data_IF_108446671097
#
_entry.id   IF_108446671097
#
_cell.length_a   1.000
_cell.length_b   1.000
_cell.length_c   1.000
_cell.angle_alpha   90.00
_cell.angle_beta   90.00
_cell.angle_gamma   90.00
#
_symmetry.space_group_name_H-M   'P 1'
#
loop_
_entity.id
_entity.type
_entity.pdbx_description
1 polymer ?
#
# COMPACT_ATOMS: atom_id res chain seq x y z
N UNK A 1 -43.00 -32.55 -32.26
CA UNK A 1 -42.03 -32.31 -32.86
C UNK A 1 -41.44 -30.62 -32.32
N UNK A 2 -40.60 -30.75 -31.34
CA UNK A 2 -40.59 -29.15 -31.15
C UNK A 2 -38.63 -29.34 -31.47
N UNK A 3 -38.51 -28.30 -32.54
CA UNK A 3 -36.94 -27.67 -33.33
C UNK A 3 -36.24 -27.26 -31.37
N UNK A 4 -35.20 -27.21 -31.89
CA UNK A 4 -33.78 -27.31 -30.97
C UNK A 4 -32.68 -26.23 -31.64
N UNK A 5 -33.02 -25.21 -31.51
CA UNK A 5 -31.53 -24.28 -31.74
C UNK A 5 -30.56 -23.88 -30.60
N UNK A 6 -29.59 -24.85 -30.81
CA UNK A 6 -28.18 -24.67 -30.15
C UNK A 6 -27.96 -22.83 -30.39
N UNK A 7 -27.70 -22.37 -29.48
CA UNK A 7 -26.68 -21.03 -29.27
C UNK A 7 -25.42 -21.52 -29.67
N UNK A 8 -24.81 -21.10 -30.59
CA UNK A 8 -23.56 -20.89 -30.72
C UNK A 8 -22.51 -19.54 -30.39
N UNK A 9 -22.20 -19.60 -29.31
CA UNK A 9 -21.59 -18.53 -28.86
C UNK A 9 -20.29 -18.86 -29.62
N UNK A 10 -19.95 -16.86 -30.73
CA UNK A 10 -18.53 -16.95 -31.53
C UNK A 10 -17.24 -17.26 -30.32
N UNK A 11 -16.32 -18.00 -30.63
CA UNK A 11 -14.97 -18.31 -30.01
C UNK A 11 -14.06 -17.05 -30.26
N UNK A 12 -13.71 -15.82 -29.40
CA UNK A 12 -12.96 -15.07 -30.08
C UNK A 12 -11.60 -15.38 -30.03
N UNK A 13 -11.17 -15.77 -31.72
CA UNK A 13 -9.72 -16.11 -31.83
C UNK A 13 -8.48 -15.19 -30.71
N UNK A 14 -7.63 -15.92 -30.61
CA UNK A 14 -6.74 -15.13 -29.81
C UNK A 14 -6.08 -13.69 -30.68
N UNK A 15 -6.36 -12.61 -30.26
CA UNK A 15 -5.81 -11.53 -30.78
C UNK A 15 -4.57 -11.69 -30.73
N UNK A 16 -3.74 -10.76 -31.78
CA UNK A 16 -2.37 -10.58 -31.66
C UNK A 16 -1.86 -9.85 -30.48
N UNK A 17 -1.39 -10.55 -29.80
CA UNK A 17 -0.20 -9.88 -28.61
C UNK A 17 0.60 -8.58 -29.12
N UNK A 18 -0.31 -7.17 -29.47
CA UNK A 18 0.58 -6.28 -29.06
C UNK A 18 1.80 -6.27 -28.25
N UNK A 19 3.45 -5.95 -29.25
CA UNK A 19 4.30 -5.98 -28.67
C UNK A 19 3.81 -4.84 -27.58
N UNK A 20 4.37 -4.90 -26.03
CA UNK A 20 4.29 -3.39 -24.74
C UNK A 20 5.20 -2.55 -25.68
N UNK A 21 4.60 -1.36 -25.35
CA UNK A 21 5.33 -0.22 -25.22
C UNK A 21 6.18 0.71 -24.32
N UNK A 22 5.93 -0.21 -23.26
CA UNK A 22 6.47 -0.09 -22.02
C UNK A 22 8.12 -0.42 -21.88
N UNK A 23 8.90 1.10 -21.71
CA UNK A 23 10.44 0.71 -20.81
C UNK A 23 10.76 0.49 -20.06
N UNK A 24 11.76 -0.17 -19.38
CA UNK A 24 12.20 -0.12 -18.40
C UNK A 24 13.93 0.05 -18.30
N UNK A 25 14.34 1.02 -17.45
CA UNK A 25 15.65 1.09 -17.55
C UNK A 25 16.27 1.15 -15.38
N UNK A 26 17.14 0.53 -15.29
CA UNK A 26 17.64 0.37 -13.96
C UNK A 26 19.28 1.72 -14.06
N UNK A 27 19.19 2.09 -12.30
CA UNK A 27 19.86 2.62 -12.32
C UNK A 27 20.60 2.76 -11.28
N UNK A 28 21.85 3.32 -10.48
CA UNK A 28 22.16 3.45 -9.32
C UNK A 28 21.56 4.66 -8.43
N UNK A 29 20.74 4.17 -7.60
CA UNK A 29 19.97 5.49 -6.69
C UNK A 29 21.16 5.99 -5.79
N UNK A 30 21.73 5.36 -4.85
CA UNK A 30 23.00 5.52 -3.65
C UNK A 30 24.21 4.27 -3.11
N UNK A 31 24.56 4.48 -2.71
CA UNK A 31 25.93 3.40 -2.11
C UNK A 31 25.32 3.34 -0.95
N UNK A 32 24.99 2.09 -0.19
CA UNK A 32 24.97 2.31 1.21
C UNK A 32 25.99 1.35 1.82
N UNK A 33 26.01 1.25 3.29
CA UNK A 33 26.99 -0.12 3.83
C UNK A 33 26.09 -0.83 4.37
N UNK A 34 26.66 -2.24 4.17
CA UNK A 34 25.97 -3.48 4.90
C UNK A 34 26.97 -3.16 6.75
N UNK A 35 25.50 -3.09 7.35
CA UNK A 35 25.49 -3.35 8.80
C UNK A 35 26.43 -3.85 9.54
N UNK A 36 27.00 -5.07 9.07
CA UNK A 36 27.80 -6.55 9.57
C UNK A 36 29.06 -6.40 9.21
N UNK A 37 29.37 -6.28 7.57
CA UNK A 37 30.22 -6.13 7.42
C UNK A 37 31.04 -5.32 6.98
N UNK A 38 30.02 -3.71 6.56
CA UNK A 38 31.08 -2.54 6.09
C UNK A 38 31.13 -2.50 4.71
N UNK A 39 30.72 -3.52 4.11
CA UNK A 39 31.38 -3.33 2.57
C UNK A 39 30.02 -2.76 1.97
N UNK A 40 30.40 -1.64 0.82
CA UNK A 40 29.37 -1.01 -0.29
C UNK A 40 28.19 -1.80 -0.36
N UNK A 41 27.03 -1.63 -0.37
CA UNK A 41 25.95 -2.01 -0.97
C UNK A 41 24.92 -1.23 -1.73
N UNK A 42 25.38 -1.48 -2.79
CA UNK A 42 24.49 -0.70 -4.08
C UNK A 42 22.79 -0.52 -3.80
N UNK A 43 21.88 0.48 -3.74
CA UNK A 43 20.49 0.50 -3.83
C UNK A 43 20.26 1.34 -5.31
N UNK A 44 19.48 -0.10 -6.00
CA UNK A 44 19.30 0.04 -7.23
C UNK A 44 17.74 1.09 -7.36
N UNK A 45 17.81 1.76 -8.33
CA UNK A 45 16.60 1.95 -9.01
C UNK A 45 16.07 1.65 -10.19
N UNK A 46 14.80 1.23 -10.21
CA UNK A 46 14.14 0.74 -11.54
C UNK A 46 13.34 2.32 -12.07
N UNK A 47 12.92 2.40 -13.20
CA UNK A 47 11.64 3.27 -14.00
C UNK A 47 11.68 2.94 -14.96
N UNK A 48 10.03 2.78 -14.96
CA UNK A 48 9.12 1.73 -16.01
C UNK A 48 8.91 3.56 -16.58
N UNK A 49 8.37 3.72 -17.66
CA UNK A 49 7.62 4.29 -18.48
C UNK A 49 6.94 4.45 -20.01
N UNK A 50 5.96 4.64 -20.33
CA UNK A 50 4.60 3.62 -21.02
C UNK A 50 4.57 5.24 -22.55
N UNK A 51 3.60 4.67 -23.11
CA UNK A 51 3.05 5.57 -24.63
C UNK A 51 2.34 6.90 -23.90
N UNK A 52 1.73 6.74 -22.62
CA UNK A 52 0.71 7.66 -22.14
C UNK A 52 1.07 8.71 -21.57
N UNK A 53 3.06 8.43 -21.52
CA UNK A 53 4.00 9.64 -20.44
C UNK A 53 3.79 9.55 -18.98
N UNK A 54 3.15 8.07 -18.94
CA UNK A 54 2.80 7.46 -17.74
C UNK A 54 4.35 6.94 -16.92
N UNK A 55 4.89 7.19 -15.46
CA UNK A 55 6.24 6.61 -15.20
C UNK A 55 6.32 6.23 -13.65
N UNK A 56 6.93 4.82 -13.59
CA UNK A 56 7.14 4.78 -11.92
C UNK A 56 8.47 4.28 -11.65
N UNK A 57 8.67 4.44 -10.50
CA UNK A 57 9.98 4.33 -10.08
C UNK A 57 10.18 3.77 -8.60
N UNK A 58 10.76 2.70 -8.47
CA UNK A 58 11.07 1.96 -7.53
C UNK A 58 12.28 2.10 -7.26
N UNK A 59 12.52 1.56 -5.65
CA UNK A 59 14.32 1.37 -5.32
C UNK A 59 14.21 -0.35 -4.75
N UNK A 60 14.81 -0.75 -4.41
CA UNK A 60 14.54 -2.14 -3.75
C UNK A 60 15.32 -2.43 -2.47
N UNK A 61 15.88 -1.01 -1.72
CA UNK A 61 15.39 -0.62 -0.52
C UNK A 61 13.61 -0.59 -0.01
N UNK A 62 13.36 -1.85 0.98
CA UNK A 62 12.10 -1.71 0.92
C UNK A 62 11.08 -2.20 0.08
N UNK A 63 11.68 -2.63 -1.03
CA UNK A 63 10.95 -2.33 -2.16
C UNK A 63 9.55 -1.35 -2.51
N UNK A 64 10.46 -0.13 -2.51
CA UNK A 64 9.88 0.84 -2.44
C UNK A 64 9.16 1.72 -3.85
N UNK A 65 8.07 1.87 -3.84
CA UNK A 65 7.51 2.78 -4.78
C UNK A 65 8.01 4.89 -4.66
N UNK A 66 9.16 5.45 -5.39
CA UNK A 66 9.85 6.56 -4.90
C UNK A 66 9.09 7.34 -5.97
N UNK A 67 8.17 7.02 -6.99
CA UNK A 67 8.06 8.38 -7.83
C UNK A 67 6.78 7.53 -8.77
N UNK A 68 5.36 8.40 -8.79
CA UNK A 68 4.69 7.94 -10.06
C UNK A 68 3.95 9.46 -10.60
N UNK A 69 4.56 9.47 -11.55
CA UNK A 69 4.55 10.30 -12.64
C UNK A 69 3.46 10.39 -13.81
N UNK A 70 2.80 11.25 -13.91
CA UNK A 70 1.58 10.39 -15.17
C UNK A 70 1.03 12.22 -15.37
N UNK A 71 0.37 12.38 -16.47
CA UNK A 71 -0.20 13.58 -16.82
C UNK A 71 -1.42 13.98 -16.14
N UNK A 72 -1.68 15.11 -16.33
CA UNK A 72 -2.99 15.84 -15.64
C UNK A 72 -3.79 15.68 -17.24
N UNK A 73 -5.93 16.53 -17.41
CA UNK A 73 -6.00 16.66 -18.67
C UNK A 73 -6.00 17.45 -19.34
N UNK A 74 -5.04 18.41 -18.89
CA UNK A 74 -4.05 19.65 -19.59
C UNK A 74 -2.80 19.15 -20.50
N UNK A 75 -2.78 17.55 -19.82
CA UNK A 75 -1.25 17.14 -20.21
C UNK A 75 0.07 17.65 -19.49
N UNK A 76 0.00 18.24 -18.17
CA UNK A 76 0.59 18.98 -17.55
C UNK A 76 1.10 17.63 -16.74
N UNK A 77 2.27 16.87 -16.38
CA UNK A 77 2.60 16.14 -15.76
C UNK A 77 3.19 16.01 -14.36
N UNK A 78 2.96 15.50 -13.41
CA UNK A 78 2.80 15.46 -12.15
C UNK A 78 3.08 14.64 -11.39
N UNK A 79 4.58 14.51 -10.36
CA UNK A 79 4.49 12.69 -9.35
C UNK A 79 3.40 12.78 -8.32
N UNK A 80 2.53 12.08 -8.19
CA UNK A 80 1.57 11.90 -7.45
C UNK A 80 1.63 11.04 -6.28
N UNK A 81 2.84 10.89 -5.92
CA UNK A 81 3.13 10.35 -4.51
C UNK A 81 3.99 10.69 -3.86
N UNK A 82 3.96 10.70 -2.40
CA UNK A 82 5.10 11.71 -1.48
C UNK A 82 6.12 10.57 -1.66
N UNK A 83 7.18 10.91 -1.60
CA UNK A 83 8.66 10.44 -0.86
C UNK A 83 9.59 11.39 -0.42
N UNK A 84 10.60 10.45 -1.16
CA UNK A 84 12.05 11.53 -0.38
C UNK A 84 13.27 11.42 -1.80
N UNK A 85 13.42 12.58 -1.84
CA UNK A 85 14.70 12.05 -3.08
C UNK A 85 16.34 11.52 -2.81
N UNK A 86 16.17 11.41 -1.38
CA UNK A 86 17.73 10.95 -1.23
C UNK A 86 17.54 9.54 -0.26
N UNK A 87 18.78 8.09 -0.15
CA UNK A 87 18.15 7.20 0.59
C UNK A 87 18.07 7.25 1.95
N UNK A 88 19.31 8.05 2.19
CA UNK A 88 19.55 8.20 3.69
C UNK A 88 18.04 8.98 4.06
N UNK A 89 16.70 9.50 4.01
CA UNK A 89 15.86 10.05 4.06
C UNK A 89 14.67 8.70 4.26
N UNK A 90 14.71 7.64 3.35
CA UNK A 90 14.03 6.69 3.28
C UNK A 90 14.43 5.38 4.70
N UNK A 91 15.77 5.33 4.78
CA UNK A 91 16.66 4.17 5.84
C UNK A 91 16.25 4.74 7.41
N UNK A 92 15.28 6.83 7.51
CA UNK A 92 15.63 6.59 8.22
C UNK A 92 14.58 6.29 9.35
N UNK A 93 14.36 6.38 10.64
CA UNK A 93 13.24 6.12 11.77
C UNK A 93 11.78 6.92 11.23
N UNK A 94 12.02 8.08 11.00
CA UNK A 94 10.73 8.67 10.41
C UNK A 94 10.48 8.54 9.36
N UNK A 95 10.84 7.90 8.30
CA UNK A 95 10.15 7.54 6.85
C UNK A 95 9.03 7.19 7.13
N UNK A 96 8.16 7.27 7.31
CA UNK A 96 6.74 6.85 7.62
C UNK A 96 6.37 5.62 6.84
N UNK A 97 6.80 4.73 6.77
CA UNK A 97 7.10 3.91 5.23
C UNK A 97 6.32 4.35 4.20
N UNK A 98 6.89 5.90 3.34
CA UNK A 98 6.50 6.12 1.91
C UNK A 98 7.09 5.05 0.93
N UNK A 99 5.64 4.75 0.24
CA UNK A 99 5.97 3.74 -0.81
C UNK A 99 6.63 2.43 -0.11
N UNK A 100 6.61 2.08 0.43
CA UNK A 100 7.22 0.73 1.24
C UNK A 100 6.33 -0.07 0.79
N UNK A 101 6.69 -1.62 1.23
CA UNK A 101 6.30 -3.21 0.81
C UNK A 101 6.79 -3.46 2.61
N UNK A 102 5.65 -3.63 3.01
CA UNK A 102 4.99 -3.90 4.43
C UNK A 102 5.40 -5.49 4.85
N UNK A 103 5.57 -5.80 5.62
CA UNK A 103 5.79 -7.14 6.25
C UNK A 103 6.50 -7.13 7.47
N UNK A 104 6.76 -8.63 8.28
CA UNK A 104 5.88 -9.76 7.66
C UNK A 104 4.46 -9.77 7.77
N UNK A 105 3.77 -8.71 8.72
CA UNK A 105 2.64 -8.75 9.04
C UNK A 105 2.05 -7.30 8.87
N UNK A 106 1.26 -6.80 8.04
CA UNK A 106 1.08 -5.31 8.15
C UNK A 106 -0.03 -4.63 8.68
N UNK A 107 -0.12 -3.83 9.14
CA UNK A 107 -0.91 -3.23 10.51
C UNK A 107 -1.04 -4.05 11.89
N UNK A 108 -1.22 -3.57 12.96
CA UNK A 108 -1.21 -3.58 14.10
C UNK A 108 -1.19 -5.20 14.36
N UNK A 109 -0.57 -5.87 15.50
CA UNK A 109 -0.44 -7.01 16.39
C UNK A 109 -0.65 -6.51 17.58
N UNK A 110 -1.78 -6.72 18.43
CA UNK A 110 -2.60 -6.73 20.03
C UNK A 110 -1.58 -6.99 20.85
N UNK A 111 -0.84 -6.87 21.74
CA UNK A 111 0.34 -7.16 22.43
C UNK A 111 1.76 -7.29 22.45
N UNK A 112 1.72 -7.71 20.92
CA UNK A 112 3.29 -7.81 20.54
C UNK A 112 3.11 -9.55 20.03
N UNK A 113 1.90 -10.22 20.41
CA UNK A 113 2.48 -11.69 20.25
C UNK A 113 1.29 -12.42 19.66
N UNK A 114 1.60 -13.45 18.98
CA UNK A 114 0.45 -14.04 18.44
C UNK A 114 0.97 -16.20 18.78
N UNK A 115 -0.67 -16.51 18.89
CA UNK A 115 -0.15 -18.04 19.06
C UNK A 115 -0.46 -18.34 18.01
N UNK A 116 0.32 -19.83 17.53
CA UNK A 116 0.28 -20.62 16.55
C UNK A 116 0.10 -21.88 17.17
N UNK A 117 -1.16 -22.81 16.89
CA UNK A 117 -0.92 -24.26 17.42
C UNK A 117 -0.89 -24.46 19.01
N UNK A 118 -1.31 -23.30 19.60
CA UNK A 118 -0.99 -23.53 21.03
C UNK A 118 0.38 -22.75 21.76
N UNK A 119 1.39 -22.34 20.69
CA UNK A 119 2.45 -21.92 21.16
C UNK A 119 2.56 -20.28 20.88
N UNK A 120 2.66 -19.60 21.99
CA UNK A 120 3.22 -18.42 21.94
C UNK A 120 4.18 -18.09 22.17
N UNK A 121 4.32 -17.09 20.28
CA UNK A 121 5.33 -16.07 20.16
C UNK A 121 5.05 -14.80 20.72
N UNK A 122 6.23 -14.32 20.99
CA UNK A 122 6.80 -12.69 21.43
C UNK A 122 7.19 -11.82 20.42
N UNK A 123 6.39 -10.87 19.59
CA UNK A 123 7.03 -10.25 18.74
C UNK A 123 7.60 -8.89 19.32
N UNK A 124 8.62 -8.34 18.42
CA UNK A 124 9.04 -6.81 18.92
C UNK A 124 8.29 -6.00 18.68
N UNK A 125 8.16 -5.25 19.62
CA UNK A 125 7.03 -3.82 19.80
C UNK A 125 7.73 -2.98 18.99
N UNK A 126 7.47 -2.29 18.40
CA UNK A 126 7.75 -0.67 18.11
C UNK A 126 6.30 0.34 17.92
N UNK A 127 5.23 0.12 18.51
CA UNK A 127 4.50 0.67 19.29
C UNK A 127 3.83 0.32 20.31
N UNK A 128 4.92 0.62 21.51
CA UNK A 128 4.45 -0.84 22.82
C UNK A 128 2.98 0.04 23.58
N UNK A 129 2.20 -1.18 23.80
CA UNK A 129 2.51 -2.72 24.00
C UNK A 129 2.56 -3.30 22.60
N UNK A 130 2.25 -2.90 20.96
CA UNK A 130 1.65 -3.45 20.37
C UNK A 130 2.69 -3.69 19.04
N UNK A 131 3.08 -4.75 17.88
CA UNK A 131 3.67 -4.10 16.67
C UNK A 131 2.63 -3.75 15.85
N UNK A 132 3.46 -2.61 15.10
CA UNK A 132 2.89 -2.28 13.72
C UNK A 132 3.93 -2.57 12.74
N UNK A 133 3.24 -2.81 11.67
CA UNK A 133 4.09 -3.25 10.64
C UNK A 133 5.33 -4.14 10.70
N UNK A 134 4.83 -5.15 10.92
CA UNK A 134 6.10 -6.19 10.51
C UNK A 134 7.58 -5.76 11.62
N UNK A 135 7.11 -4.96 12.54
CA UNK A 135 8.52 -4.60 13.90
C UNK A 135 9.30 -3.53 13.36
N UNK A 136 10.39 -3.52 14.23
CA UNK A 136 11.43 -2.19 14.20
C UNK A 136 11.85 -2.25 13.24
N UNK A 137 12.64 -3.36 12.51
CA UNK A 137 13.19 -3.38 10.71
C UNK A 137 12.47 -4.44 10.10
N UNK A 138 10.98 -3.86 10.11
CA UNK A 138 10.13 -4.37 8.93
C UNK A 138 10.66 -4.81 7.53
N UNK A 139 9.80 -5.58 6.93
CA UNK A 139 10.13 -5.57 5.56
C UNK A 139 10.49 -4.34 4.61
N UNK A 140 10.11 -3.20 5.15
CA UNK A 140 9.77 -1.88 4.50
C UNK A 140 11.61 -1.36 4.85
N UNK A 141 12.13 -1.82 5.37
CA UNK A 141 13.78 -1.86 6.04
C UNK A 141 14.66 -2.43 5.38
N UNK A 142 14.44 -3.56 4.61
CA UNK A 142 15.66 -4.66 3.99
C UNK A 142 15.83 -4.15 3.06
N UNK A 143 16.95 -4.29 2.37
CA UNK A 143 17.27 -4.07 0.90
C UNK A 143 17.04 -5.70 0.48
N UNK A 144 15.72 -5.23 -0.48
CA UNK A 144 15.97 -6.75 -1.51
C UNK A 144 16.76 -7.15 -2.36
N UNK A 145 17.30 -8.32 -2.98
CA UNK A 145 17.68 -8.77 -3.94
C UNK A 145 16.38 -8.72 -5.15
N UNK A 146 17.42 -7.57 -6.28
CA UNK A 146 16.79 -7.44 -7.47
C UNK A 146 17.40 -7.87 -8.82
N UNK A 147 16.13 -8.15 -9.68
CA UNK A 147 16.68 -8.23 -11.11
C UNK A 147 15.49 -8.40 -11.93
N UNK A 148 15.76 -7.68 -12.89
CA UNK A 148 14.90 -7.36 -14.20
C UNK A 148 14.58 -9.06 -14.95
N UNK A 149 12.99 -9.22 -15.02
CA UNK A 149 12.63 -10.27 -16.16
C UNK A 149 11.92 -9.51 -17.25
N UNK A 150 12.40 -9.40 -18.36
CA UNK A 150 11.89 -8.71 -19.61
C UNK A 150 11.35 -6.97 -18.97
N UNK A 151 10.22 -6.76 -18.44
CA UNK A 151 9.72 -5.40 -18.31
C UNK A 151 8.98 -5.58 -17.01
N UNK A 152 9.34 -6.59 -15.58
CA UNK A 152 8.75 -7.03 -14.51
C UNK A 152 10.07 -6.80 -13.90
N UNK A 153 10.35 -6.37 -13.19
CA UNK A 153 11.43 -6.55 -11.56
C UNK A 153 10.35 -7.45 -10.61
N UNK A 154 11.80 -8.08 -10.34
CA UNK A 154 11.70 -9.41 -9.14
C UNK A 154 12.43 -8.94 -8.32
N UNK A 155 11.57 -8.66 -7.14
CA UNK A 155 12.46 -7.83 -5.56
C UNK A 155 11.94 -9.50 -4.88
N UNK A 156 13.64 -9.75 -4.13
CA UNK A 156 13.17 -11.10 -3.41
C UNK A 156 13.53 -10.82 -1.70
N UNK A 157 12.92 -11.03 -1.00
CA UNK A 157 13.65 -10.95 0.43
C UNK A 157 13.11 -12.23 1.40
N UNK A 158 14.91 -12.35 2.44
CA UNK A 158 14.61 -13.82 3.28
C UNK A 158 14.77 -12.95 4.39
N UNK A 159 13.45 -12.98 4.95
CA UNK A 159 13.38 -13.12 6.32
C UNK A 159 13.55 -14.25 7.43
N UNK A 160 14.12 -14.52 8.34
CA UNK A 160 14.84 -15.81 8.92
C UNK A 160 13.81 -15.92 9.90
N UNK A 161 14.03 -17.29 10.51
CA UNK A 161 13.04 -17.90 11.49
C UNK A 161 13.94 -17.09 12.39
N UNK A 162 12.74 -16.91 13.75
CA UNK A 162 12.92 -15.44 14.80
C UNK A 162 12.52 -14.04 14.38
N UNK A 163 12.91 -13.78 12.85
CA UNK A 163 13.02 -12.10 12.75
C UNK A 163 11.60 -11.37 12.94
N UNK A 164 11.89 -10.32 13.33
CA UNK A 164 11.22 -9.27 14.25
C UNK A 164 10.11 -10.16 15.60
N UNK A 165 10.63 -11.31 15.79
CA UNK A 165 9.96 -13.01 16.62
C UNK A 165 8.98 -13.68 16.26
N UNK A 166 9.05 -13.53 14.56
CA UNK A 166 8.04 -14.47 13.89
C UNK A 166 8.56 -15.48 13.45
N UNK A 167 8.09 -17.07 13.99
CA UNK A 167 8.56 -18.18 13.38
C UNK A 167 8.72 -18.50 12.03
N UNK A 168 9.41 -19.49 11.54
CA UNK A 168 9.81 -19.78 10.43
C UNK A 168 10.74 -18.99 9.60
N UNK A 169 11.54 -19.46 8.33
CA UNK A 169 12.10 -18.80 7.12
C UNK A 169 10.81 -18.35 6.69
N UNK A 170 10.88 -17.26 6.32
CA UNK A 170 10.09 -16.93 4.50
C UNK A 170 10.90 -16.41 3.84
N UNK A 171 10.72 -16.80 2.55
CA UNK A 171 11.24 -15.91 1.48
C UNK A 171 9.74 -15.25 0.97
N UNK A 172 9.98 -14.24 0.81
CA UNK A 172 8.89 -13.25 -0.30
C UNK A 172 9.41 -12.92 -1.84
N UNK A 173 8.80 -13.03 -2.67
CA UNK A 173 9.01 -12.54 -4.23
C UNK A 173 8.16 -11.55 -4.40
N UNK A 174 8.26 -10.24 -4.47
CA UNK A 174 7.73 -9.04 -4.99
C UNK A 174 7.80 -9.28 -6.57
N UNK A 175 6.81 -8.85 -7.55
CA UNK A 175 6.97 -8.59 -8.85
C UNK A 175 6.42 -7.59 -9.14
N UNK A 176 6.95 -6.66 -10.12
CA UNK A 176 6.43 -5.47 -10.59
C UNK A 176 6.41 -5.23 -11.69
N UNK A 177 5.42 -4.31 -12.44
CA UNK A 177 5.43 -3.99 -13.79
C UNK A 177 4.66 -3.05 -13.78
N UNK A 178 4.92 -2.22 -14.59
CA UNK A 178 3.58 -0.82 -15.34
C UNK A 178 3.45 -1.51 -16.84
N UNK A 179 2.21 -1.65 -17.27
CA UNK A 179 1.26 -1.92 -18.41
C UNK A 179 1.07 -0.51 -18.95
N UNK A 180 0.89 -0.90 -20.74
CA UNK A 180 0.58 -0.29 -21.46
C UNK A 180 -1.25 0.69 -21.25
N UNK A 181 -1.56 0.32 -20.30
CA UNK A 181 -3.22 0.45 -20.05
C UNK A 181 -2.99 1.43 -18.60
N UNK A 182 -1.97 2.27 -18.29
CA UNK A 182 -1.66 2.89 -16.79
C UNK A 182 -2.54 2.05 -15.57
N UNK A 183 -1.43 0.50 -15.42
CA UNK A 183 -1.96 -0.27 -14.55
C UNK A 183 -0.61 -0.84 -14.02
N UNK A 184 -0.30 -0.34 -13.09
CA UNK A 184 1.00 -0.71 -11.76
C UNK A 184 0.97 -1.73 -11.33
N UNK A 185 1.42 -2.66 -11.64
CA UNK A 185 0.57 -4.43 -11.24
C UNK A 185 2.24 -4.56 -9.85
N UNK A 186 1.34 -4.83 -8.48
CA UNK A 186 1.72 -5.58 -8.11
C UNK A 186 1.51 -7.42 -6.98
N UNK A 187 2.57 -8.16 -7.60
CA UNK A 187 2.51 -9.85 -6.80
C UNK A 187 2.96 -9.60 -5.68
N UNK A 188 2.39 -10.56 -4.57
CA UNK A 188 3.76 -10.98 -3.44
C UNK A 188 3.36 -12.52 -3.61
N UNK A 189 4.35 -13.49 -3.88
CA UNK A 189 4.36 -14.32 -3.04
C UNK A 189 5.25 -14.87 -1.87
N UNK A 190 4.63 -15.75 -1.07
CA UNK A 190 5.53 -16.14 0.29
C UNK A 190 5.44 -17.29 0.85
N UNK A 191 6.48 -18.22 0.90
CA UNK A 191 6.49 -19.70 1.06
C UNK A 191 7.43 -19.19 2.34
N UNK A 192 7.33 -20.38 3.30
CA UNK A 192 7.46 -20.28 5.08
C UNK A 192 8.21 -21.89 5.25
N UNK A 193 9.33 -22.38 5.99
CA UNK A 193 9.70 -23.34 6.68
C UNK A 193 9.29 -23.81 8.01
N UNK A 194 8.45 -22.75 8.87
CA UNK A 194 7.14 -23.35 10.17
C UNK A 194 5.60 -22.85 9.72
N UNK A 195 4.76 -23.48 10.22
CA UNK A 195 3.36 -22.24 10.49
C UNK A 195 3.73 -20.54 10.72
N UNK A 196 3.34 -20.03 10.19
CA UNK A 196 3.56 -18.33 10.47
C UNK A 196 2.58 -17.69 9.78
N UNK A 197 2.44 -15.90 10.21
CA UNK A 197 1.59 -15.41 9.52
C UNK A 197 2.64 -14.54 8.47
N UNK A 198 2.00 -14.00 7.30
CA UNK A 198 2.30 -13.38 6.04
C UNK A 198 1.14 -12.58 5.82
N UNK A 199 1.47 -11.17 5.89
CA UNK A 199 -0.23 -9.85 5.42
C UNK A 199 1.30 -8.95 4.58
N UNK A 200 1.21 -9.35 3.46
CA UNK A 200 1.79 -8.09 2.66
C UNK A 200 1.08 -7.19 2.30
N UNK A 201 1.42 -6.12 2.15
CA UNK A 201 0.43 -4.87 1.36
C UNK A 201 2.02 -3.63 0.70
N UNK A 202 1.68 -2.42 -0.07
CA UNK A 202 2.24 -1.73 -0.38
C UNK A 202 1.82 -0.15 0.25
N UNK A 203 2.84 0.29 0.94
CA UNK A 203 2.40 1.66 1.87
C UNK A 203 2.29 3.03 1.05
N UNK A 204 2.59 3.21 0.03
CA UNK A 204 2.04 3.98 -1.41
C UNK A 204 1.29 5.47 -0.82
N UNK A 205 1.80 7.04 -0.54
CA UNK A 205 1.17 7.84 -0.15
C UNK A 205 0.67 8.41 -1.34
N UNK A 206 -0.35 8.75 -1.94
CA UNK A 206 -1.33 9.64 -2.67
C UNK A 206 -1.37 10.76 -2.80
N UNK A 207 -1.52 11.36 -3.61
CA UNK A 207 -1.55 13.25 -3.93
C UNK A 207 -2.12 13.16 -5.17
N UNK A 208 -3.30 12.96 -5.82
CA UNK A 208 -3.08 13.40 -7.08
C UNK A 208 -3.21 14.63 -7.92
N UNK A 209 -3.27 15.41 -6.51
CA UNK A 209 -3.00 17.10 -7.15
C UNK A 209 -1.51 17.31 -7.65
N UNK A 210 -0.61 16.19 -6.96
CA UNK A 210 0.85 16.48 -6.71
C UNK A 210 1.09 16.17 -5.34
N UNK A 211 2.31 15.83 -5.65
CA UNK A 211 2.88 15.43 -3.99
C UNK A 211 2.87 16.50 -3.32
N UNK A 212 3.54 17.90 -3.91
CA UNK A 212 3.97 19.25 -3.14
C UNK A 212 2.54 20.02 -2.80
N UNK A 213 1.29 19.37 -2.98
CA UNK A 213 0.19 20.09 -3.02
C UNK A 213 -0.43 19.82 -1.65
N UNK A 214 0.22 19.13 -0.68
CA UNK A 214 -0.80 18.93 0.62
C UNK A 214 -1.80 18.82 0.63
N UNK A 215 -2.49 19.41 2.16
CA UNK A 215 -3.90 19.16 2.59
C UNK A 215 -4.83 19.72 1.59
N UNK A 216 -4.27 21.04 1.29
CA UNK A 216 -5.39 21.70 0.41
C UNK A 216 -5.59 20.69 -1.13
N UNK A 217 -4.90 20.19 -1.35
CA UNK A 217 -5.85 19.20 -2.59
C UNK A 217 -6.38 17.98 -2.21
N UNK A 218 -5.15 17.35 -0.98
CA UNK A 218 -6.35 16.36 -0.23
C UNK A 218 -7.82 16.52 -0.39
N UNK A 219 -8.27 17.25 0.32
CA UNK A 219 -9.42 17.86 0.43
C UNK A 219 -10.33 17.79 -0.68
N UNK A 220 -9.41 18.26 -1.52
CA UNK A 220 -10.34 18.29 -3.03
C UNK A 220 -10.30 16.80 -4.07
N UNK A 221 -9.61 16.13 -2.83
CA UNK A 221 -10.18 14.34 -3.37
C UNK A 221 -11.50 14.12 -3.51
N UNK A 222 -12.52 13.06 -4.34
CA UNK A 222 -13.48 12.47 -3.88
C UNK A 222 -12.92 11.08 -3.91
N UNK A 223 -13.50 10.42 -2.66
CA UNK A 223 -13.33 8.61 -2.60
C UNK A 223 -14.54 8.05 -2.81
N UNK A 224 -14.64 6.71 -3.43
CA UNK A 224 -15.52 5.50 -3.43
C UNK A 224 -14.66 4.45 -3.06
N UNK A 225 -15.53 3.56 -1.92
CA UNK A 225 -14.76 2.93 -1.49
C UNK A 225 -16.11 1.33 -1.71
N UNK A 226 -16.02 0.01 -2.17
CA UNK A 226 -16.89 -0.67 -2.29
C UNK A 226 -16.80 -1.51 -0.81
N UNK A 227 -17.31 -1.25 -0.13
CA UNK A 227 -17.34 -1.95 1.69
C UNK A 227 -18.79 -1.13 2.16
N UNK A 228 -19.41 -2.31 3.05
CA UNK A 228 -20.55 -1.92 4.08
C UNK A 228 -20.12 -2.12 5.23
N UNK A 229 -18.98 -2.53 5.79
CA UNK A 229 -18.42 -2.75 7.12
C UNK A 229 -16.97 -2.03 6.81
N UNK A 230 -16.57 -1.87 8.18
CA UNK A 230 -15.18 -1.61 8.90
C UNK A 230 -14.90 -2.48 9.93
N UNK A 231 -13.53 -2.83 10.00
CA UNK A 231 -12.92 -3.31 10.90
C UNK A 231 -13.12 -2.16 12.33
N UNK A 232 -14.19 -3.04 13.35
CA UNK A 232 -14.54 -2.23 14.50
C UNK A 232 -12.97 -1.99 15.34
N UNK A 233 -12.40 -0.69 15.70
CA UNK A 233 -11.03 -0.78 16.83
C UNK A 233 -11.71 0.43 18.35
N UNK A 234 -11.18 -0.12 18.99
CA UNK A 234 -10.62 0.82 20.47
C UNK A 234 -10.27 2.21 20.36
N UNK A 235 -10.42 2.85 21.21
CA UNK A 235 -9.77 3.99 21.45
C UNK A 235 -7.85 4.39 21.03
N UNK A 236 -7.26 3.09 20.82
CA UNK A 236 -6.27 3.47 20.66
C UNK A 236 -5.56 2.41 19.24
N UNK A 237 -6.98 2.58 18.54
CA UNK A 237 -6.77 1.85 17.12
C UNK A 237 -6.56 0.40 16.83
N UNK A 238 -6.58 -0.41 17.66
CA UNK A 238 -6.67 -1.81 17.96
C UNK A 238 -7.99 -2.09 17.69
N UNK A 239 -7.67 -3.59 16.56
CA UNK A 239 -8.95 -4.24 15.99
C UNK A 239 -10.08 -4.66 17.60
N UNK A 240 -10.52 -4.92 17.41
CA UNK A 240 -11.64 -5.89 18.54
C UNK A 240 -11.92 -7.19 17.76
N UNK A 241 -11.90 -7.52 16.44
CA UNK A 241 -11.94 -8.38 15.69
C UNK A 241 -14.01 -8.57 15.54
N UNK A 242 -14.53 -7.48 15.92
CA UNK A 242 -15.72 -7.42 14.93
C UNK A 242 -16.26 -6.31 13.82
N UNK A 243 -17.02 -6.33 13.27
CA UNK A 243 -17.39 -5.30 12.05
C UNK A 243 -18.01 -4.26 12.64
N UNK A 244 -17.74 -3.07 12.50
CA UNK A 244 -19.10 -1.53 12.30
C UNK A 244 -19.94 -1.59 11.20
N UNK A 245 -21.07 -1.53 10.94
CA UNK A 245 -21.77 -1.12 9.30
C UNK A 245 -21.42 0.39 9.48
N UNK A 246 -21.20 0.86 8.12
CA UNK A 246 -20.86 2.29 7.82
C UNK A 246 -21.92 3.04 7.93
N UNK A 247 -23.04 2.55 7.38
CA UNK A 247 -24.57 3.40 6.89
C UNK A 247 -24.85 4.06 7.82
N UNK A 248 -24.90 5.66 6.91
CA UNK A 248 -25.29 7.15 7.74
C UNK A 248 -24.04 7.20 9.51
N UNK A 249 -22.67 6.91 8.47
CA UNK A 249 -21.63 7.04 9.32
C UNK A 249 -20.79 8.13 8.33
N UNK A 250 -19.61 8.68 9.07
CA UNK A 250 -18.89 9.36 8.07
C UNK A 250 -17.92 8.57 7.15
N UNK A 251 -17.64 7.05 7.83
CA UNK A 251 -17.05 6.28 7.15
C UNK A 251 -18.20 5.50 6.01
N UNK A 252 -18.97 6.13 5.35
CA UNK A 252 -19.96 5.88 4.54
C UNK A 252 -19.03 6.51 3.19
N UNK A 253 -18.24 5.73 2.15
CA UNK A 253 -17.86 5.80 1.03
C UNK A 253 -18.23 4.90 0.15
N UNK A 254 -19.68 4.12 0.41
CA UNK A 254 -19.91 3.28 -1.06
C UNK A 254 -20.46 4.47 -2.00
N UNK A 255 -20.82 5.80 -1.91
CA UNK A 255 -20.89 7.22 -2.86
C UNK A 255 -19.86 7.74 -2.50
N UNK A 256 -19.41 8.54 -4.38
CA UNK A 256 -18.75 9.12 -3.89
C UNK A 256 -18.92 10.35 -3.33
N UNK A 257 -17.65 10.55 -2.62
CA UNK A 257 -17.73 11.60 -1.44
C UNK A 257 -16.19 12.15 -0.98
N UNK A 258 -16.57 14.15 -0.71
CA UNK A 258 -15.20 14.77 -0.52
C UNK A 258 -14.70 14.96 0.54
N UNK A 259 -13.59 14.86 0.81
CA UNK A 259 -12.89 14.97 2.06
C UNK A 259 -13.22 16.15 2.26
N UNK A 260 -13.47 17.16 2.31
CA UNK A 260 -13.56 18.61 2.49
C UNK A 260 -14.87 18.72 3.26
N UNK A 261 -16.18 17.95 2.60
CA UNK A 261 -17.57 18.32 3.18
C UNK A 261 -17.32 16.97 4.40
N UNK A 262 -16.82 15.60 4.20
CA UNK A 262 -16.73 15.11 5.31
C UNK A 262 -16.18 15.50 6.34
N UNK A 263 -15.28 16.21 6.68
CA UNK A 263 -14.66 16.49 7.58
C UNK A 263 -15.41 17.92 7.85
N UNK A 264 -15.83 19.25 7.23
CA UNK A 264 -16.72 20.27 7.51
C UNK A 264 -17.95 19.68 8.58
N UNK A 265 -18.61 18.44 8.14
CA UNK A 265 -19.80 17.64 8.70
C UNK A 265 -19.41 17.01 9.90
N UNK A 266 -18.35 16.57 10.41
CA UNK A 266 -17.70 15.82 11.22
C UNK A 266 -16.54 16.25 12.17
N UNK A 267 -16.53 17.63 12.12
CA UNK A 267 -15.06 18.07 12.76
C UNK A 267 -14.61 17.64 13.93
N UNK A 268 -14.79 16.39 14.81
CA UNK A 268 -14.52 15.58 15.67
C UNK A 268 -13.63 14.14 15.10
N UNK A 269 -13.96 14.04 13.65
CA UNK A 269 -13.05 12.95 12.33
C UNK A 269 -11.84 14.06 12.71
N UNK A 270 -10.75 13.30 13.05
CA UNK A 270 -9.30 13.46 12.92
C UNK A 270 -8.40 13.40 11.43
N UNK A 271 -9.32 12.08 10.95
CA UNK A 271 -8.88 11.65 9.49
C UNK A 271 -8.97 10.32 9.58
N UNK A 272 -8.84 9.52 8.80
CA UNK A 272 -8.87 8.04 8.63
C UNK A 272 -7.54 7.54 8.31
N UNK A 273 -8.24 6.50 9.50
CA UNK A 273 -7.13 5.15 9.64
C UNK A 273 -7.79 4.15 9.57
N UNK A 274 -8.56 3.55 8.93
CA UNK A 274 -9.70 2.54 8.99
C UNK A 274 -9.46 1.40 8.09
N UNK A 275 -9.79 0.36 8.28
CA UNK A 275 -9.49 -0.97 7.41
C UNK A 275 -10.65 -1.39 7.01
N UNK A 276 -11.31 -1.00 5.69
CA UNK A 276 -12.78 -1.69 5.08
C UNK A 276 -12.88 -2.30 4.88
N UNK A 277 -14.09 -3.24 5.06
CA UNK A 277 -14.05 -4.59 4.56
C UNK A 277 -14.73 -4.67 3.31
N UNK A 278 -14.02 -5.11 1.74
CA UNK A 278 -14.31 -4.97 0.53
C UNK A 278 -15.31 -6.32 0.47
N UNK A 279 -16.41 -5.45 -0.17
CA UNK A 279 -17.44 -6.85 -0.70
C UNK A 279 -17.31 -6.93 -2.35
N UNK A 280 -16.66 -8.66 -2.31
CA UNK A 280 -16.60 -8.78 -3.49
C UNK A 280 -17.59 -10.42 -3.69
N UNK A 281 -17.58 -10.01 -4.88
CA UNK A 281 -18.45 -11.34 -5.02
C UNK A 281 -17.84 -13.33 -5.35
N UNK A 282 -18.66 -13.79 -4.92
CA UNK A 282 -17.96 -15.06 -4.81
C UNK A 282 -16.85 -15.49 -5.34
N UNK A 283 -17.15 -15.35 -6.80
CA UNK A 283 -15.92 -15.88 -7.86
C UNK A 283 -14.88 -14.83 -8.20
N UNK A 284 -14.95 -13.96 -7.94
CA UNK A 284 -13.62 -12.62 -8.29
C UNK A 284 -12.65 -12.99 -7.59
N UNK A 285 -11.39 -13.00 -7.93
CA UNK A 285 -10.20 -13.10 -8.29
C UNK A 285 -9.66 -11.70 -7.58
N UNK A 286 -9.56 -10.82 -8.32
CA UNK A 286 -9.19 -9.13 -7.98
C UNK A 286 -10.81 -8.58 -7.61
N UNK A 287 -11.07 -8.17 -6.39
CA UNK A 287 -12.24 -7.03 -6.23
C UNK A 287 -11.77 -5.71 -6.66
N UNK A 288 -12.40 -4.79 -7.50
CA UNK A 288 -12.61 -3.86 -7.43
C UNK A 288 -12.85 -3.09 -5.86
N UNK A 289 -11.80 -2.27 -5.13
CA UNK A 289 -11.69 -1.72 -3.65
C UNK A 289 -11.58 -0.27 -4.10
N UNK A 290 -11.63 0.35 -4.57
CA UNK A 290 -11.67 1.97 -4.27
C UNK A 290 -11.29 2.46 -5.59
N UNK A 291 -11.91 3.52 -5.39
CA UNK A 291 -11.83 4.66 -6.40
C UNK A 291 -11.27 6.12 -6.05
N UNK A 292 -10.53 7.10 -6.64
CA UNK A 292 -10.33 7.99 -5.74
C UNK A 292 -9.90 9.29 -7.09
N UNK A 293 -10.66 10.26 -7.27
CA UNK A 293 -10.43 10.94 -8.11
C UNK A 293 -10.30 12.82 -7.91
N UNK A 294 -9.66 13.18 -8.63
CA UNK A 294 -9.01 14.73 -8.43
C UNK A 294 -9.90 15.40 -9.25
N UNK A 295 -10.87 15.95 -9.17
CA UNK A 295 -11.65 17.32 -10.16
C UNK A 295 -10.59 18.36 -11.18
N UNK A 296 -9.99 18.95 -9.90
CA UNK A 296 -8.98 19.55 -10.82
C UNK A 296 -8.04 19.21 -11.68
N UNK A 297 -7.06 18.15 -11.74
CA UNK A 297 -6.69 17.65 -12.87
C UNK A 297 -7.00 16.47 -13.40
N UNK A 298 -8.29 16.49 -13.20
CA UNK A 298 -8.51 15.05 -13.99
C UNK A 298 -8.15 13.44 -13.46
N UNK A 299 -7.34 13.45 -12.92
CA UNK A 299 -6.16 12.42 -12.53
C UNK A 299 -7.69 11.28 -11.19
N UNK A 300 -7.39 9.82 -12.26
CA UNK A 300 -8.50 9.19 -11.02
C UNK A 300 -7.32 8.13 -11.06
N UNK A 301 -7.31 7.52 -9.77
CA UNK A 301 -6.64 6.16 -9.28
C UNK A 301 -7.70 5.09 -8.95
N UNK A 302 -7.97 3.53 -9.42
CA UNK A 302 -8.65 2.85 -8.85
C UNK A 302 -7.73 1.58 -8.37
N UNK A 303 -7.91 1.37 -7.46
CA UNK A 303 -7.63 -0.02 -6.64
C UNK A 303 -8.13 -1.18 -6.79
N UNK A 304 -7.60 -2.38 -7.43
CA UNK A 304 -8.11 -3.87 -7.24
C UNK A 304 -6.98 -4.48 -6.53
N UNK A 305 -7.91 -5.74 -6.09
CA UNK A 305 -6.71 -6.55 -5.22
C UNK A 305 -7.68 -7.85 -5.07
N UNK A 306 -6.68 -9.11 -4.71
CA UNK A 306 -7.59 -10.26 -4.28
C UNK A 306 -7.83 -10.30 -2.15
N UNK A 307 -7.31 -9.25 -1.60
CA UNK A 307 -6.93 -9.43 -0.62
C UNK A 307 -8.77 -9.09 -0.16
N UNK A 308 -9.06 -9.26 1.27
CA UNK A 308 -10.54 -9.15 1.60
C UNK A 308 -10.82 -7.68 2.23
N UNK A 309 -9.52 -6.59 2.65
CA UNK A 309 -9.90 -5.43 3.55
C UNK A 309 -8.69 -4.39 2.80
N UNK A 310 -9.06 -3.26 2.77
CA UNK A 310 -8.54 -2.18 2.22
C UNK A 310 -8.51 -1.05 3.34
N UNK A 311 -6.83 -0.56 3.54
CA UNK A 311 -6.72 0.28 4.93
C UNK A 311 -6.60 1.24 3.88
N UNK A 312 -7.85 2.30 4.67
CA UNK A 312 -7.56 3.70 4.10
C UNK A 312 -7.61 4.70 5.05
N UNK A 313 -6.24 5.53 5.04
CA UNK A 313 -4.97 5.91 5.88
C UNK A 313 -5.27 7.54 5.03
N UNK A 314 -5.47 8.92 6.01
CA UNK A 314 -5.79 10.17 5.32
C UNK A 314 -3.86 10.78 5.99
N UNK A 315 -2.75 10.03 6.35
CA UNK A 315 -1.75 11.03 6.75
C UNK A 315 -1.77 11.47 8.19
N UNK A 316 -2.68 11.01 8.78
CA UNK A 316 -3.10 12.05 10.21
C UNK A 316 -1.49 12.20 11.55
N UNK A 317 -0.48 11.30 11.02
CA UNK A 317 0.42 10.99 11.89
C UNK A 317 1.82 11.98 10.98
N UNK A 318 1.63 12.42 9.87
CA UNK A 318 2.82 13.55 9.84
C UNK A 318 2.56 14.84 10.23
N UNK A 319 4.08 15.44 10.23
CA UNK A 319 4.04 16.86 11.61
C UNK A 319 2.90 17.53 10.67
N UNK A 320 2.47 18.69 11.50
CA UNK A 320 1.63 19.62 11.96
C UNK A 320 2.03 20.84 11.28
N UNK A 321 1.60 21.71 10.45
CA UNK A 321 2.12 23.10 10.10
C UNK A 321 2.32 23.94 11.08
N UNK A 322 3.44 25.01 10.69
CA UNK A 322 3.68 26.07 11.57
C UNK A 322 2.47 26.64 12.41
N UNK A 323 1.50 26.87 11.58
CA UNK A 323 0.44 27.73 11.55
C UNK A 323 -0.04 27.09 12.95
N UNK A 324 -0.18 25.84 13.28
CA UNK A 324 -0.60 25.34 14.32
C UNK A 324 0.25 25.48 15.60
N UNK A 325 1.18 25.54 15.76
CA UNK A 325 2.66 25.66 16.94
C UNK A 325 2.52 26.45 17.82
N UNK A 326 1.86 28.01 17.28
CA UNK A 326 1.93 29.46 17.93
C UNK A 326 3.35 30.21 18.31
N UNK A 327 4.11 29.39 16.38
CA UNK A 327 5.29 30.36 16.64
C UNK A 327 6.55 29.28 17.32
N UNK A 328 6.31 28.61 18.07
CA UNK A 328 7.51 27.61 18.67
C UNK A 328 8.11 26.63 18.01
N UNK A 329 9.68 27.04 17.38
CA UNK A 329 10.13 27.01 16.10
C UNK A 329 10.95 25.41 16.61
N UNK A 330 11.14 25.25 17.54
CA UNK A 330 11.93 24.30 18.27
C UNK A 330 10.72 22.90 18.40
N UNK A 331 9.99 23.04 18.03
CA UNK A 331 8.71 21.66 18.34
C UNK A 331 8.18 21.37 17.26
N UNK A 332 8.58 22.02 16.00
CA UNK A 332 8.43 21.72 14.60
C UNK A 332 9.18 20.43 14.04
N UNK A 333 8.21 19.35 14.00
CA UNK A 333 9.00 18.23 13.06
C UNK A 333 8.95 18.15 11.87
N UNK A 334 9.84 18.44 10.93
CA UNK A 334 10.26 19.20 9.73
C UNK A 334 10.15 17.89 8.96
N UNK A 335 9.16 17.75 8.24
CA UNK A 335 9.40 16.59 7.04
C UNK A 335 9.85 16.56 5.70
N UNK A 336 10.98 16.83 5.10
CA UNK A 336 11.33 17.14 3.81
C UNK A 336 11.13 16.64 2.86
N UNK A 337 10.51 16.40 1.90
CA UNK A 337 9.83 15.17 1.03
C UNK A 337 10.71 15.51 -0.31
N UNK A 338 10.30 15.06 -1.55
CA UNK A 338 10.90 15.46 -2.73
C UNK A 338 11.15 16.51 -3.20
N UNK A 339 11.57 17.29 -4.02
CA UNK A 339 12.04 18.24 -4.34
C UNK A 339 12.09 19.69 -3.22
N UNK A 340 12.48 19.62 -1.77
CA UNK A 340 12.53 20.14 -0.74
C UNK A 340 10.92 20.40 -0.46
N UNK A 341 10.29 19.82 -0.86
CA UNK A 341 9.15 20.09 -0.23
C UNK A 341 8.52 19.29 1.14
N UNK A 342 8.08 20.49 2.25
CA UNK A 342 7.43 20.16 3.73
C UNK A 342 5.91 19.24 3.47
N UNK A 343 6.20 17.58 3.72
CA UNK A 343 4.85 16.99 3.90
C UNK A 343 4.38 17.76 5.10
N UNK A 344 3.22 17.47 5.33
CA UNK A 344 2.35 17.70 6.86
C UNK A 344 1.37 16.99 6.97
N UNK A 345 0.76 16.83 8.28
CA UNK A 345 -0.63 16.25 8.43
C UNK A 345 -1.38 16.82 7.31
N UNK A 346 -2.07 15.24 6.43
CA UNK A 346 -2.94 15.11 5.42
C UNK A 346 -2.57 15.49 4.00
N UNK A 347 -1.07 15.37 3.85
CA UNK A 347 -0.73 15.67 2.61
C UNK A 347 -0.45 14.93 1.64
N UNK A 348 -1.26 13.14 1.72
CA UNK A 348 -1.86 12.32 0.76
C UNK A 348 -2.63 11.57 1.82
N UNK A 349 -2.47 10.12 0.85
CA UNK A 349 -3.26 9.22 1.27
C UNK A 349 -2.87 7.76 1.02
N UNK A 350 -3.26 6.80 1.48
CA UNK A 350 -2.56 5.66 1.57
C UNK A 350 -3.84 4.49 1.20
N UNK A 351 -4.27 3.79 -0.08
CA UNK A 351 -4.83 2.63 0.08
C UNK A 351 -4.27 1.08 -0.43
N UNK A 352 -3.87 -0.04 0.99
CA UNK A 352 -3.05 -0.69 0.94
C UNK A 352 -4.22 -1.86 1.39
N UNK A 353 -4.48 -2.30 -0.03
CA UNK A 353 -5.39 -3.80 0.38
C UNK A 353 -4.28 -4.64 1.03
N UNK A 354 -4.74 -5.24 2.48
CA UNK A 354 -4.26 -6.50 2.89
C UNK A 354 -5.19 -7.43 3.73
N UNK A 355 -4.74 -8.01 4.46
CA UNK A 355 -5.47 -9.03 5.52
C UNK A 355 -6.00 -8.48 6.62
N UNK A 356 -7.54 -8.96 7.46
CA UNK A 356 -7.74 -7.94 8.04
C UNK A 356 -6.61 -7.83 9.60
N UNK A 357 -6.51 -6.68 9.69
CA UNK A 357 -5.90 -6.19 10.85
C UNK A 357 -5.96 -6.90 12.59
N UNK A 358 -4.80 -7.44 13.15
CA UNK A 358 -5.02 -8.31 14.16
C UNK A 358 -5.57 -9.83 14.03
N UNK A 359 -5.88 -10.11 13.06
CA UNK A 359 -6.87 -11.43 12.86
C UNK A 359 -6.62 -12.18 13.54
N UNK A 360 -4.30 -12.50 13.73
CA UNK A 360 -3.91 -12.98 14.51
C UNK A 360 -4.50 -13.79 15.72
N UNK A 361 -5.06 -12.75 16.28
CA UNK A 361 -5.60 -12.41 18.08
C UNK A 361 -7.44 -13.05 17.53
N UNK A 362 -8.27 -13.02 16.68
CA UNK A 362 -9.42 -12.80 16.14
C UNK A 362 -9.98 -14.30 15.08
N UNK A 363 -8.84 -15.06 15.51
CA UNK A 363 -9.35 -16.39 14.56
C UNK A 363 -10.51 -17.14 14.34
N UNK A 364 -11.53 -16.64 15.49
CA UNK A 364 -12.64 -17.56 15.53
C UNK A 364 -13.83 -16.06 14.76
N UNK A 365 -13.40 -15.22 14.59
CA UNK A 365 -14.54 -14.27 13.92
C UNK A 365 -14.20 -13.62 12.37
N UNK A 366 -12.58 -14.12 12.21
CA UNK A 366 -12.17 -14.28 10.84
C UNK A 366 -12.14 -15.70 9.74
N UNK A 367 -11.61 -15.57 9.03
CA UNK A 367 -11.23 -16.54 7.94
C UNK A 367 -9.91 -17.25 8.60
N UNK A 368 -9.67 -18.74 8.94
CA UNK A 368 -8.64 -19.14 9.52
C UNK A 368 -7.48 -18.62 7.85
N UNK A 369 -6.47 -18.18 8.67
CA UNK A 369 -5.19 -17.99 8.04
C UNK A 369 -3.79 -18.12 8.24
N UNK A 370 -3.34 -19.36 8.32
CA UNK A 370 -1.78 -19.35 8.60
C UNK A 370 -1.05 -19.84 7.32
N UNK A 371 0.09 -19.34 6.87
CA UNK A 371 0.79 -19.83 6.15
C UNK A 371 1.42 -21.55 6.19
N UNK A 372 1.40 -22.36 6.24
CA UNK A 372 1.95 -23.62 6.38
C UNK A 372 3.16 -23.93 5.26
N UNK A 373 3.91 -24.68 5.87
CA UNK A 373 4.94 -25.32 4.55
C UNK A 373 4.37 -26.46 4.11
N UNK A 374 4.77 -25.28 2.27
CA UNK A 374 3.92 -26.22 1.34
C UNK A 374 3.26 -25.59 0.61
N UNK A 375 2.52 -24.33 1.27
CA UNK A 375 1.57 -23.44 1.03
C UNK A 375 2.03 -22.05 0.48
N UNK A 376 1.25 -21.55 -0.14
CA UNK A 376 1.99 -20.06 -0.89
C UNK A 376 1.23 -19.17 -0.98
N UNK A 377 1.55 -18.22 0.46
CA UNK A 377 0.80 -16.91 -0.03
C UNK A 377 0.89 -15.90 -0.91
N UNK A 378 -0.31 -15.42 -1.44
CA UNK A 378 -0.57 -14.98 -2.56
C UNK A 378 -1.34 -14.09 -2.68
N UNK A 379 -0.87 -12.44 -3.06
CA UNK A 379 -1.81 -11.22 -2.28
C UNK A 379 -1.38 -10.61 -4.54
N UNK A 380 -2.43 -10.14 -4.51
CA UNK A 380 -2.15 -8.87 -6.48
C UNK A 380 -3.07 -7.72 -5.61
N UNK A 381 -2.09 -6.96 -5.88
CA UNK A 381 -2.38 -5.65 -6.19
C UNK A 381 -2.26 -4.65 -7.58
N UNK A 382 -3.23 -3.92 -7.79
CA UNK A 382 -3.25 -3.16 -9.61
C UNK A 382 -3.75 -1.78 -8.82
N UNK A 383 -2.91 -0.93 -9.14
CA UNK A 383 -3.13 0.86 -9.51
C UNK A 383 -3.67 1.01 -10.61
N UNK A 384 -4.77 0.83 -10.99
CA UNK A 384 -4.78 1.48 -12.15
C UNK A 384 -5.26 2.78 -12.29
N UNK A 385 -4.34 3.84 -13.19
CA UNK A 385 -4.70 5.51 -13.24
C UNK A 385 -5.35 5.97 -14.63
N UNK A 386 -5.93 7.02 -14.55
CA UNK A 386 -7.04 6.92 -15.39
C UNK A 386 -6.87 8.89 -15.83
N UNK A 387 -6.82 9.34 -16.53
CA UNK A 387 -6.97 10.96 -16.86
C UNK A 387 -8.95 11.40 -17.87
N UNK A 388 -9.29 11.84 -16.72
CA UNK A 388 -10.43 12.33 -17.56
C UNK A 388 -10.12 13.47 -17.51
N UNK A 389 -11.09 13.56 -18.53
CA UNK A 389 -10.51 15.03 -19.84
C UNK A 389 -11.71 16.15 -19.26
#
# INVERSE_FOLDING_TARGET
>A
MACGRKASYPLHGPRPKKTSGVTLEDNVFDITKDEITGKPITITKYKWENENEMKVEMIDYGACIVGIEMPDKKGTIDDVVLGFSKFEEYSNKAAYYFGATIGRVANRIANSALTIRGKTFRLKSNIPPHQLNGGIKGFDKAIWSSYVQDKRVVMSHHSPDYDEGFPGDVIVNGFFELTDDNEFLIEYRAYSTKPTWVNLTNHTYFNLGGHDQGSIELYNHNFTINAEYISEVNRIMIPTGYKAVIDKTPFDLRISRGLKETFTKNPDLIGFDHNYIITKGEYQQDAFMARVSHPQSGRILEVYSNQPTLQFYTANKLPTTPEFHKGDPKKLDILVGKSGKNYYKHGGFCLSPQYYPDAINHQERHPKFILNPGDIYYNTIRYKFIVQK
#
